data_IF_933668751852
#
_entry.id   IF_933668751852
#
_cell.length_a   1.000
_cell.length_b   1.000
_cell.length_c   1.000
_cell.angle_alpha   90.00
_cell.angle_beta   90.00
_cell.angle_gamma   90.00
#
_symmetry.space_group_name_H-M   'P 1'
#
loop_
_entity.id
_entity.type
_entity.pdbx_description
1 polymer ?
#
# COMPACT_ATOMS: atom_id res chain seq x y z
N UNK A 1 -49.03 7.11 8.60
CA UNK A 1 -47.81 6.71 8.55
C UNK A 1 -48.04 5.44 9.61
N UNK A 2 -48.75 4.50 9.70
CA UNK A 2 -48.75 3.69 10.47
C UNK A 2 -48.39 1.97 10.44
N UNK A 3 -48.50 1.78 9.20
CA UNK A 3 -48.31 0.37 8.94
C UNK A 3 -46.75 0.01 8.10
N UNK A 4 -45.90 1.11 8.49
CA UNK A 4 -44.32 0.88 7.98
C UNK A 4 -43.61 0.21 9.31
N UNK A 5 -44.03 0.83 10.05
CA UNK A 5 -43.42 0.21 11.54
C UNK A 5 -43.57 -1.18 11.71
N UNK A 6 -44.39 -1.99 11.66
CA UNK A 6 -44.81 -3.17 12.06
C UNK A 6 -43.99 -4.35 11.90
N UNK A 7 -43.43 -4.09 10.09
CA UNK A 7 -42.96 -4.88 9.47
C UNK A 7 -41.56 -5.13 9.98
N UNK A 8 -40.89 -4.34 10.22
CA UNK A 8 -39.57 -3.91 10.96
C UNK A 8 -39.26 -4.72 12.37
N UNK A 9 -40.15 -4.55 12.97
CA UNK A 9 -39.77 -5.13 14.64
C UNK A 9 -40.06 -6.63 14.22
N UNK A 10 -40.74 -7.51 13.44
CA UNK A 10 -41.02 -8.92 13.32
C UNK A 10 -39.36 -9.21 12.65
N UNK A 11 -38.81 -8.85 12.01
CA UNK A 11 -37.53 -9.06 10.97
C UNK A 11 -36.36 -9.36 11.47
N UNK A 12 -36.42 -7.81 12.88
CA UNK A 12 -34.90 -7.86 13.76
C UNK A 12 -35.00 -9.26 14.11
N UNK A 13 -36.05 -9.86 15.31
CA UNK A 13 -36.05 -11.13 15.87
C UNK A 13 -35.68 -12.48 14.81
N UNK A 14 -36.13 -12.83 14.11
CA UNK A 14 -36.04 -13.50 12.88
C UNK A 14 -34.12 -13.85 12.67
N UNK A 15 -33.55 -12.53 12.25
CA UNK A 15 -32.34 -12.33 12.10
C UNK A 15 -31.08 -12.47 13.10
N UNK A 16 -31.70 -12.42 14.09
CA UNK A 16 -30.98 -12.29 15.45
C UNK A 16 -31.24 -13.99 15.82
N UNK A 17 -31.98 -14.32 15.59
CA UNK A 17 -31.91 -15.98 15.81
C UNK A 17 -31.06 -17.19 14.56
N UNK A 18 -30.73 -16.28 13.82
CA UNK A 18 -30.07 -17.20 12.52
C UNK A 18 -29.03 -16.95 12.72
N UNK A 19 -28.17 -15.68 13.00
CA UNK A 19 -27.41 -15.31 13.52
C UNK A 19 -26.81 -16.22 14.93
N UNK A 20 -27.48 -16.59 15.71
CA UNK A 20 -27.32 -17.59 16.95
C UNK A 20 -27.25 -18.62 16.63
N UNK A 21 -27.99 -19.49 15.64
CA UNK A 21 -27.87 -20.74 15.02
C UNK A 21 -26.21 -20.69 14.20
N UNK A 22 -25.80 -19.88 13.70
CA UNK A 22 -24.13 -19.92 13.08
C UNK A 22 -23.11 -19.68 13.96
N UNK A 23 -23.15 -19.48 15.28
CA UNK A 23 -21.83 -19.30 16.23
C UNK A 23 -22.14 -20.74 17.43
N UNK A 24 -23.23 -21.59 16.69
CA UNK A 24 -23.35 -22.96 17.35
C UNK A 24 -22.36 -23.75 16.83
N UNK A 25 -21.67 -23.08 15.90
CA UNK A 25 -21.39 -24.86 14.62
C UNK A 25 -19.57 -24.38 14.78
N UNK A 26 -19.04 -24.11 15.38
CA UNK A 26 -17.95 -24.05 15.74
C UNK A 26 -17.03 -23.69 17.13
N UNK A 27 -17.59 -25.46 18.02
CA UNK A 27 -16.78 -26.06 18.55
C UNK A 27 -16.08 -27.76 18.52
N UNK A 28 -15.19 -27.68 17.91
CA UNK A 28 -14.21 -28.68 18.33
C UNK A 28 -13.29 -28.54 17.29
N UNK A 29 -11.83 -28.59 18.50
CA UNK A 29 -10.63 -28.85 18.44
C UNK A 29 -10.21 -29.24 19.15
N UNK A 30 -9.89 -30.87 19.54
CA UNK A 30 -9.20 -30.86 20.53
C UNK A 30 -7.84 -31.19 19.75
N UNK A 31 -6.51 -30.98 21.44
CA UNK A 31 -5.59 -30.87 20.51
C UNK A 31 -4.98 -32.29 21.05
N UNK A 32 -3.92 -32.84 19.95
CA UNK A 32 -3.51 -34.11 20.27
C UNK A 32 -1.51 -34.03 20.02
N UNK A 33 -1.22 -34.29 20.80
CA UNK A 33 0.13 -34.77 21.08
C UNK A 33 0.69 -35.80 20.86
N UNK A 34 1.99 -35.71 20.72
CA UNK A 34 2.77 -36.53 19.12
C UNK A 34 2.96 -37.73 19.50
N UNK A 35 2.90 -39.00 19.37
CA UNK A 35 3.76 -40.57 19.12
C UNK A 35 3.99 -40.82 17.84
N UNK A 36 5.14 -41.58 17.54
CA UNK A 36 5.44 -42.17 16.31
C UNK A 36 5.34 -43.81 16.62
N UNK A 37 4.60 -44.08 15.39
CA UNK A 37 4.40 -45.28 14.81
C UNK A 37 4.34 -45.79 13.23
N UNK A 38 5.25 -46.37 13.04
CA UNK A 38 5.24 -46.67 11.72
C UNK A 38 4.42 -48.42 11.00
N UNK A 39 4.00 -48.52 10.55
CA UNK A 39 3.38 -50.04 9.62
C UNK A 39 3.32 -49.83 8.27
N UNK A 40 3.97 -50.43 7.22
CA UNK A 40 2.99 -50.68 6.29
C UNK A 40 2.34 -51.67 5.69
N UNK A 41 1.09 -51.62 5.33
CA UNK A 41 1.10 -53.22 4.50
C UNK A 41 -0.20 -52.00 2.99
N UNK A 42 0.29 -53.18 2.28
CA UNK A 42 -0.15 -53.10 0.74
C UNK A 42 -1.64 -53.40 0.11
N UNK A 43 -2.17 -53.05 -0.67
CA UNK A 43 -3.35 -53.51 -1.69
C UNK A 43 -4.30 -54.82 -0.98
N UNK A 44 -5.21 -54.72 -1.45
CA UNK A 44 -6.52 -55.23 -2.28
C UNK A 44 -8.23 -54.25 -2.23
N UNK A 45 -8.42 -54.20 -3.14
CA UNK A 45 -9.55 -53.25 -4.03
C UNK A 45 -10.56 -54.24 -4.70
N UNK A 46 -12.10 -53.51 -4.60
CA UNK A 46 -13.39 -54.32 -5.10
C UNK A 46 -14.28 -54.91 -4.54
N UNK A 47 -15.11 -55.58 -4.23
CA UNK A 47 -16.53 -54.66 -4.53
C UNK A 47 -17.60 -53.61 -3.76
N UNK A 48 -17.90 -52.71 -4.32
CA UNK A 48 -19.60 -52.07 -3.66
C UNK A 48 -20.41 -52.06 -2.52
N UNK A 49 -21.64 -51.41 -2.35
CA UNK A 49 -21.68 -50.03 -2.55
C UNK A 49 -22.01 -49.10 -1.46
N UNK A 50 -21.99 -47.91 -0.85
CA UNK A 50 -22.18 -46.89 0.56
C UNK A 50 -22.62 -45.49 -0.73
N UNK A 51 -23.92 -45.54 -1.67
CA UNK A 51 -24.41 -44.35 -2.32
C UNK A 51 -25.01 -43.50 -1.08
N UNK A 52 -23.88 -42.54 -0.47
CA UNK A 52 -24.56 -40.99 -1.06
C UNK A 52 -23.76 -39.90 -1.68
N UNK A 53 -24.22 -39.83 -3.17
CA UNK A 53 -23.97 -38.28 -3.86
C UNK A 53 -24.17 -37.46 -3.31
N UNK A 54 -23.34 -36.18 -3.03
CA UNK A 54 -23.89 -34.68 -2.75
C UNK A 54 -23.85 -34.04 -4.12
N UNK A 55 -25.02 -34.25 -4.98
CA UNK A 55 -25.10 -33.76 -6.19
C UNK A 55 -26.05 -32.46 -5.32
N UNK A 56 -25.12 -31.37 -4.99
CA UNK A 56 -25.62 -30.13 -4.92
C UNK A 56 -24.23 -29.28 -5.87
N UNK A 57 -24.71 -28.81 -7.07
CA UNK A 57 -24.16 -27.78 -8.17
C UNK A 57 -24.15 -26.61 -7.30
N UNK A 58 -22.80 -25.94 -6.88
CA UNK A 58 -22.75 -25.02 -6.04
C UNK A 58 -23.66 -23.70 -6.60
N UNK A 59 -24.71 -23.69 -5.61
CA UNK A 59 -25.62 -22.16 -5.64
C UNK A 59 -24.72 -21.10 -6.76
N UNK A 60 -24.99 -20.67 -7.42
CA UNK A 60 -24.43 -19.23 -8.04
C UNK A 60 -24.53 -18.25 -7.10
N UNK A 61 -23.44 -17.74 -7.36
CA UNK A 61 -22.89 -16.98 -6.00
C UNK A 61 -24.06 -15.60 -6.13
N UNK A 62 -24.77 -14.77 -5.22
CA UNK A 62 -25.56 -14.29 -5.83
C UNK A 62 -24.50 -12.81 -5.60
N UNK A 63 -24.82 -12.07 -6.25
CA UNK A 63 -23.73 -11.04 -6.66
C UNK A 63 -24.87 -10.15 -5.31
N UNK A 64 -24.04 -9.88 -4.11
CA UNK A 64 -24.23 -8.65 -2.97
C UNK A 64 -23.56 -7.66 -4.26
N UNK A 65 -24.96 -6.71 -4.16
CA UNK A 65 -24.99 -5.81 -4.79
C UNK A 65 -23.77 -4.96 -4.63
N UNK A 66 -22.82 -4.66 -5.20
CA UNK A 66 -21.35 -3.90 -4.57
C UNK A 66 -22.02 -2.41 -4.17
N UNK A 67 -21.97 -1.91 -3.17
CA UNK A 67 -22.30 -0.62 -2.80
C UNK A 67 -22.18 0.06 -3.73
N UNK A 68 -23.21 1.19 -4.16
CA UNK A 68 -23.84 1.80 -5.20
C UNK A 68 -22.38 2.72 -5.11
N UNK A 69 -21.74 2.89 -6.49
CA UNK A 69 -20.01 3.73 -6.53
C UNK A 69 -20.41 4.83 -5.69
N UNK A 70 -19.69 5.04 -4.82
CA UNK A 70 -19.98 6.72 -3.98
C UNK A 70 -20.04 7.65 -4.85
N UNK A 71 -20.73 8.18 -4.78
CA UNK A 71 -21.17 9.54 -5.88
C UNK A 71 -19.72 10.34 -5.52
N UNK A 72 -18.81 10.74 -6.77
CA UNK A 72 -17.69 11.57 -6.46
C UNK A 72 -18.03 12.53 -5.64
N UNK A 73 -16.89 12.86 -4.66
CA UNK A 73 -17.18 13.87 -3.57
C UNK A 73 -16.09 15.03 -4.34
N UNK A 74 -17.07 15.40 -5.40
CA UNK A 74 -16.05 16.67 -5.95
C UNK A 74 -16.66 18.12 -4.83
N UNK A 75 -16.01 18.13 -3.73
CA UNK A 75 -16.00 19.44 -3.12
C UNK A 75 -15.10 20.12 -4.31
N UNK A 76 -16.35 21.04 -4.90
CA UNK A 76 -16.06 21.65 -6.63
C UNK A 76 -14.97 23.13 -5.92
N UNK A 77 -15.07 23.20 -4.81
CA UNK A 77 -13.94 24.57 -4.53
C UNK A 77 -12.35 24.39 -5.02
N UNK A 78 -12.33 24.58 -6.67
CA UNK A 78 -10.55 24.83 -6.93
C UNK A 78 -9.85 25.04 -5.64
N UNK A 79 -8.94 24.46 -5.00
CA UNK A 79 -8.03 24.49 -3.78
C UNK A 79 -7.11 25.80 -3.99
N UNK A 80 -7.02 26.41 -3.15
CA UNK A 80 -5.78 27.89 -2.95
C UNK A 80 -4.14 27.81 -3.23
N UNK A 81 -3.74 27.15 -4.30
CA UNK A 81 -2.42 26.40 -3.99
C UNK A 81 -1.19 27.68 -3.92
N UNK A 82 -0.11 27.36 -3.14
CA UNK A 82 0.71 28.39 -2.98
C UNK A 82 1.32 29.06 -4.49
N UNK A 83 1.34 28.34 -5.36
CA UNK A 83 2.07 28.90 -6.55
C UNK A 83 3.56 28.67 -6.63
N UNK A 84 4.03 28.26 -5.97
CA UNK A 84 5.83 27.80 -5.73
C UNK A 84 6.04 26.42 -5.91
N UNK A 85 4.88 25.53 -6.09
CA UNK A 85 5.23 23.93 -6.16
C UNK A 85 5.54 24.16 -7.98
N UNK A 86 6.77 23.77 -8.37
CA UNK A 86 6.76 23.46 -9.87
C UNK A 86 6.78 22.05 -10.30
N UNK A 87 5.88 21.05 -9.58
CA UNK A 87 4.95 19.59 -9.82
C UNK A 87 4.04 19.99 -10.89
N UNK A 88 4.35 18.74 -11.54
CA UNK A 88 2.81 18.98 -12.72
C UNK A 88 2.00 17.82 -12.45
N UNK A 89 0.73 18.46 -11.59
CA UNK A 89 0.02 17.32 -11.08
C UNK A 89 -0.70 17.19 -11.68
N UNK A 90 -1.34 17.76 -12.78
CA UNK A 90 -2.02 17.05 -14.12
C UNK A 90 -1.16 15.77 -14.87
N UNK A 91 -0.17 15.50 -14.74
CA UNK A 91 0.76 14.69 -15.33
C UNK A 91 0.67 13.50 -14.94
N UNK A 92 -0.23 13.59 -13.92
CA UNK A 92 -0.71 12.36 -12.73
C UNK A 92 -1.94 12.53 -11.88
N UNK A 93 -2.50 13.44 -12.52
CA UNK A 93 -4.15 13.48 -11.83
C UNK A 93 -4.58 11.80 -11.61
N UNK A 94 -5.25 10.81 -12.70
CA UNK A 94 -5.96 9.94 -12.25
C UNK A 94 -5.39 9.10 -10.58
N UNK A 95 -3.96 9.64 -10.85
CA UNK A 95 -3.40 9.08 -9.51
C UNK A 95 -3.28 9.61 -8.57
N UNK A 96 -3.58 11.02 -8.32
CA UNK A 96 -4.42 11.87 -7.27
C UNK A 96 -5.57 11.68 -6.95
N UNK A 97 -6.63 11.47 -8.16
CA UNK A 97 -8.23 11.19 -7.86
C UNK A 97 -8.52 9.70 -6.77
N UNK A 98 -7.27 8.77 -7.42
CA UNK A 98 -7.24 7.19 -6.52
C UNK A 98 -6.56 7.45 -5.55
N UNK A 99 -6.16 8.38 -5.25
CA UNK A 99 -5.38 8.61 -3.84
C UNK A 99 -6.03 9.14 -2.85
N UNK A 100 -7.11 10.13 -3.18
CA UNK A 100 -7.82 10.91 -2.26
C UNK A 100 -9.09 9.65 -2.09
N UNK A 101 -9.60 9.08 -2.96
CA UNK A 101 -10.49 7.74 -3.36
C UNK A 101 -9.94 6.89 -1.77
N UNK A 102 -9.05 6.38 -2.08
CA UNK A 102 -8.22 5.40 -1.55
C UNK A 102 -8.00 5.77 0.04
N UNK A 103 -7.47 7.47 0.37
CA UNK A 103 -7.24 8.18 1.93
C UNK A 103 -8.50 8.97 1.72
N UNK A 104 -9.96 8.50 1.75
CA UNK A 104 -11.44 9.41 2.12
C UNK A 104 -11.36 9.48 3.36
N UNK A 105 -11.85 11.12 3.61
CA UNK A 105 -11.31 11.60 5.46
C UNK A 105 -12.14 10.95 6.22
N UNK A 106 -13.32 9.77 6.08
CA UNK A 106 -13.76 8.73 7.27
C UNK A 106 -12.71 7.56 7.32
N UNK A 107 -12.45 6.86 6.34
CA UNK A 107 -11.67 5.70 6.55
C UNK A 107 -10.06 6.10 6.56
N UNK A 108 -9.45 6.75 5.73
CA UNK A 108 -7.57 6.96 6.12
C UNK A 108 -7.31 6.48 7.31
N UNK A 109 -7.53 6.76 8.52
CA UNK A 109 -6.86 6.34 9.33
C UNK A 109 -6.83 4.97 9.90
N UNK A 110 -7.93 4.24 9.07
CA UNK A 110 -8.51 2.65 9.53
C UNK A 110 -7.74 1.94 8.23
N UNK A 111 -7.66 2.54 7.22
CA UNK A 111 -6.95 1.94 6.07
C UNK A 111 -5.65 2.51 5.86
N UNK A 112 -5.38 3.21 6.46
CA UNK A 112 -3.58 3.71 6.38
C UNK A 112 -2.77 2.82 6.03
N UNK A 113 -2.74 1.72 6.84
CA UNK A 113 -1.34 0.78 6.27
C UNK A 113 -1.10 0.05 5.43
N UNK A 114 -2.44 -0.19 5.01
CA UNK A 114 -3.33 -1.11 3.71
C UNK A 114 -3.43 -0.49 2.99
N UNK A 115 -4.05 0.53 2.91
CA UNK A 115 -4.28 0.82 0.92
C UNK A 115 -3.90 2.34 1.16
N UNK A 116 -4.61 3.57 2.29
CA UNK A 116 -4.40 4.84 1.98
C UNK A 116 -2.34 5.21 1.55
N UNK A 117 -1.69 4.36 2.54
CA UNK A 117 -0.56 5.05 2.98
C UNK A 117 0.99 4.75 1.58
N UNK A 118 0.07 3.33 1.21
CA UNK A 118 1.10 2.61 0.18
C UNK A 118 0.64 3.34 -1.25
N UNK A 119 -0.55 3.84 -1.43
CA UNK A 119 -1.21 4.62 -2.40
C UNK A 119 -0.41 6.32 -2.78
N UNK A 120 -0.42 6.89 -1.19
CA UNK A 120 -0.03 8.09 -1.29
C UNK A 120 1.58 7.98 -1.49
N UNK A 121 2.12 7.13 -0.83
CA UNK A 121 3.67 7.00 -1.08
C UNK A 121 4.07 6.92 -2.62
N UNK A 122 3.23 6.27 -3.18
CA UNK A 122 2.97 5.29 -4.45
C UNK A 122 3.40 6.67 -5.40
N UNK A 123 1.91 7.17 -5.11
CA UNK A 123 1.87 8.75 -5.72
C UNK A 123 2.84 10.15 -6.06
N UNK A 124 3.60 9.95 -4.20
CA UNK A 124 4.43 11.22 -4.45
C UNK A 124 5.86 10.83 -5.21
N UNK A 125 6.51 9.41 -5.02
CA UNK A 125 6.94 8.99 -5.86
C UNK A 125 7.17 9.07 -7.32
N UNK A 126 5.91 8.57 -8.34
CA UNK A 126 5.69 8.83 -9.05
C UNK A 126 5.85 10.27 -9.72
N UNK A 127 4.98 11.08 -8.77
CA UNK A 127 4.67 12.33 -9.08
C UNK A 127 6.31 13.56 -8.98
N UNK A 128 7.31 13.41 -8.53
CA UNK A 128 8.71 13.55 -8.50
C UNK A 128 9.38 13.33 -9.28
N UNK A 129 8.99 11.78 -9.75
CA UNK A 129 9.50 11.27 -11.19
C UNK A 129 9.28 11.89 -12.22
N UNK A 130 7.65 11.73 -12.53
CA UNK A 130 7.50 12.61 -13.16
C UNK A 130 8.35 14.01 -14.03
N UNK A 131 8.66 14.36 -13.16
CA UNK A 131 9.19 15.62 -12.73
C UNK A 131 10.05 15.26 -13.46
N UNK A 132 11.60 14.84 -12.53
CA UNK A 132 12.40 14.40 -12.87
C UNK A 132 12.29 14.28 -14.56
N UNK A 133 11.98 13.95 -15.87
CA UNK A 133 11.81 13.45 -16.46
C UNK A 133 12.63 15.18 -17.51
N UNK A 134 11.72 15.79 -16.92
CA UNK A 134 12.14 17.36 -17.66
C UNK A 134 13.72 17.98 -16.60
N UNK A 135 13.14 17.83 -15.44
CA UNK A 135 14.24 18.73 -15.10
C UNK A 135 15.49 18.39 -14.63
N UNK A 136 15.56 16.80 -14.56
CA UNK A 136 17.02 15.97 -14.91
C UNK A 136 17.50 15.88 -12.95
N UNK A 137 16.31 16.70 -12.26
CA UNK A 137 16.66 16.59 -10.80
C UNK A 137 15.79 15.24 -9.91
N UNK A 138 16.40 14.15 -9.23
CA UNK A 138 15.47 13.26 -8.35
C UNK A 138 14.96 13.47 -7.08
N UNK A 139 15.34 14.84 -6.52
CA UNK A 139 14.81 15.68 -5.02
C UNK A 139 14.63 16.78 -5.09
N UNK A 140 13.26 17.47 -4.39
CA UNK A 140 13.34 18.75 -4.35
C UNK A 140 13.83 19.48 -3.16
N UNK A 141 14.56 20.70 -3.55
CA UNK A 141 14.80 21.36 -2.64
C UNK A 141 14.07 21.68 -1.16
N UNK A 142 14.44 22.01 -0.10
CA UNK A 142 13.84 22.65 1.45
C UNK A 142 13.35 22.74 0.91
N UNK A 143 13.13 24.14 0.37
CA UNK A 143 12.30 24.86 0.23
C UNK A 143 10.95 24.87 -0.41
N UNK A 144 11.36 24.36 -1.87
CA UNK A 144 10.02 23.30 -2.95
C UNK A 144 9.42 22.65 -2.16
N UNK A 145 9.78 21.76 -1.24
CA UNK A 145 9.84 20.31 -0.59
C UNK A 145 8.51 20.99 0.08
N UNK A 146 8.56 21.86 1.31
CA UNK A 146 7.39 22.48 2.03
C UNK A 146 6.17 23.10 1.15
N UNK A 147 6.54 23.88 0.40
CA UNK A 147 5.57 24.22 -0.97
C UNK A 147 4.52 23.28 -1.51
N UNK A 148 5.37 22.17 -2.21
CA UNK A 148 4.75 21.16 -2.67
C UNK A 148 4.13 19.94 -2.23
N UNK A 149 4.62 19.90 -0.77
CA UNK A 149 3.65 18.76 0.01
C UNK A 149 2.47 19.69 0.64
N UNK A 150 2.38 21.03 0.71
CA UNK A 150 1.42 21.60 1.26
C UNK A 150 0.25 21.53 0.29
N UNK A 151 0.95 21.78 -1.05
CA UNK A 151 -0.09 21.84 -2.43
C UNK A 151 -0.94 20.89 -2.76
N UNK A 152 -0.18 19.79 -2.71
CA UNK A 152 -0.78 18.22 -3.06
C UNK A 152 -1.75 17.56 -1.88
N UNK A 153 -1.12 17.80 -0.39
CA UNK A 153 -2.66 18.16 0.55
C UNK A 153 -3.43 18.72 0.11
N UNK A 154 -4.00 19.79 0.06
CA UNK A 154 -4.58 21.14 -0.99
C UNK A 154 -5.85 20.59 -1.88
N UNK A 155 -4.81 19.79 -2.52
CA UNK A 155 -5.34 18.90 -4.22
C UNK A 155 -6.20 17.88 -3.54
N UNK A 156 -5.41 17.00 -2.84
CA UNK A 156 -6.41 15.82 -2.20
C UNK A 156 -7.43 15.94 -1.24
N UNK A 157 -7.38 16.78 -0.50
CA UNK A 157 -8.50 17.55 0.09
C UNK A 157 -9.44 17.78 -0.28
N UNK A 158 -9.19 18.97 -1.55
CA UNK A 158 -10.60 19.45 -2.50
C UNK A 158 -10.96 17.82 -3.20
N UNK A 159 -10.14 16.97 -3.39
CA UNK A 159 -11.19 15.86 -3.80
C UNK A 159 -11.52 14.66 -2.98
N UNK A 160 -11.67 14.96 -1.50
CA UNK A 160 -12.53 14.37 -0.34
C UNK A 160 -11.15 13.74 0.41
N UNK A 161 -9.68 13.60 0.17
CA UNK A 161 -9.53 12.91 1.23
C UNK A 161 -9.20 13.98 2.70
N UNK A 162 -8.72 12.70 3.65
CA UNK A 162 -8.27 13.44 4.81
C UNK A 162 -7.12 14.35 4.78
N UNK A 163 -7.95 15.30 5.51
CA UNK A 163 -6.97 16.78 5.61
C UNK A 163 -5.39 16.39 6.63
N UNK A 164 -5.84 15.80 7.71
CA UNK A 164 -4.54 14.97 8.25
C UNK A 164 -3.48 13.74 7.44
N UNK A 165 -3.69 13.60 6.12
CA UNK A 165 -2.88 12.82 5.30
C UNK A 165 -1.39 12.62 5.98
N UNK A 166 -0.74 13.67 6.02
CA UNK A 166 0.57 14.06 6.11
C UNK A 166 0.95 12.82 7.74
N UNK A 167 0.00 13.67 8.43
CA UNK A 167 0.67 12.97 9.72
C UNK A 167 0.06 11.41 9.47
N UNK A 168 -1.04 10.81 9.20
CA UNK A 168 -1.46 9.65 9.36
C UNK A 168 -0.56 8.48 8.51
N UNK A 169 0.20 9.23 6.88
CA UNK A 169 0.83 8.13 6.68
C UNK A 169 2.39 8.49 7.05
N UNK A 170 3.01 9.70 7.89
CA UNK A 170 4.47 9.65 8.75
C UNK A 170 4.69 10.61 7.43
N UNK A 171 4.11 11.49 6.48
CA UNK A 171 4.95 12.06 5.49
C UNK A 171 5.19 13.45 5.88
N UNK A 172 6.95 13.52 5.46
CA UNK A 172 7.52 15.23 6.16
C UNK A 172 7.71 15.65 4.59
N UNK A 173 8.12 16.84 4.84
CA UNK A 173 8.95 17.72 3.51
C UNK A 173 10.34 16.59 3.35
N UNK A 174 11.28 16.60 4.11
CA UNK A 174 12.26 15.89 4.04
C UNK A 174 12.35 14.54 3.03
N UNK A 175 10.89 13.53 2.77
CA UNK A 175 10.58 12.85 2.18
C UNK A 175 10.86 12.79 0.93
N UNK A 176 10.31 14.03 0.53
CA UNK A 176 10.74 14.97 -0.83
C UNK A 176 11.92 15.53 -1.65
N UNK A 177 12.66 15.35 -0.81
CA UNK A 177 14.29 15.82 -0.87
C UNK A 177 15.30 14.83 -0.97
N UNK A 178 16.70 15.10 -1.04
CA UNK A 178 17.64 13.84 -1.52
C UNK A 178 18.14 13.14 -0.20
N UNK A 179 17.67 13.53 1.06
CA UNK A 179 17.85 13.53 2.48
C UNK A 179 19.73 13.22 2.70
N UNK A 180 20.18 12.16 2.79
CA UNK A 180 21.57 11.70 2.93
C UNK A 180 22.42 10.93 1.46
N UNK A 181 20.95 10.65 0.74
CA UNK A 181 22.05 10.35 -0.64
C UNK A 181 22.72 11.22 -1.24
N UNK A 182 24.11 10.81 -1.42
CA UNK A 182 25.20 11.73 -2.09
C UNK A 182 24.65 11.68 -3.70
N UNK A 183 23.37 11.21 -4.02
CA UNK A 183 23.40 11.66 -5.61
C UNK A 183 21.85 12.24 -5.27
N UNK A 184 21.79 13.40 -6.74
CA UNK A 184 20.31 13.57 -6.84
C UNK A 184 20.30 14.42 -7.96
N UNK A 185 20.66 14.10 -8.97
CA UNK A 185 20.63 13.88 -10.51
C UNK A 185 20.64 12.76 -11.17
N UNK A 186 19.63 12.80 -12.36
CA UNK A 186 19.78 11.36 -12.84
C UNK A 186 20.97 11.08 -13.51
N UNK A 187 22.08 11.86 -14.01
CA UNK A 187 23.17 11.86 -15.05
C UNK A 187 24.08 11.15 -13.71
N UNK A 188 24.01 11.79 -12.64
CA UNK A 188 25.00 11.30 -11.49
C UNK A 188 24.22 10.07 -11.12
N UNK A 189 23.22 9.58 -11.49
CA UNK A 189 22.05 8.09 -10.70
C UNK A 189 22.81 7.20 -11.90
N UNK A 190 22.76 7.81 -13.18
CA UNK A 190 23.07 6.41 -14.39
C UNK A 190 24.68 6.46 -14.55
N UNK A 191 25.15 7.20 -14.31
CA UNK A 191 26.63 6.87 -14.00
C UNK A 191 27.27 5.65 -12.79
N UNK A 192 26.34 5.46 -11.86
CA UNK A 192 26.84 4.90 -10.71
C UNK A 192 25.99 3.44 -11.05
N UNK A 193 24.45 3.61 -10.89
CA UNK A 193 24.18 2.41 -10.79
C UNK A 193 23.81 1.82 -12.37
N UNK A 194 23.13 0.22 -12.00
CA UNK A 194 23.20 -0.76 -12.99
C UNK A 194 21.95 -0.11 -13.11
N UNK A 195 21.41 0.96 -14.01
CA UNK A 195 20.18 1.07 -14.70
C UNK A 195 19.10 -0.20 -15.99
N UNK A 196 20.46 -0.72 -16.44
CA UNK A 196 19.81 -2.32 -16.94
C UNK A 196 18.72 -3.01 -16.37
N UNK A 197 19.54 -3.46 -15.13
CA UNK A 197 19.22 -4.52 -14.12
C UNK A 197 18.31 -3.59 -13.37
N UNK A 198 18.01 -2.75 -13.15
CA UNK A 198 16.79 -1.96 -12.09
C UNK A 198 15.90 -2.06 -13.18
N UNK A 199 15.75 -1.99 -14.10
CA UNK A 199 14.69 -1.92 -15.35
C UNK A 199 14.45 -2.91 -15.59
N UNK A 200 15.63 -4.00 -15.52
CA UNK A 200 14.66 -5.11 -15.49
C UNK A 200 14.05 -5.87 -14.70
N UNK A 201 14.29 -5.52 -13.31
CA UNK A 201 13.71 -6.09 -12.22
C UNK A 201 12.41 -5.30 -12.05
N UNK A 202 12.58 -4.22 -12.28
CA UNK A 202 11.54 -3.44 -11.68
C UNK A 202 10.10 -2.60 -13.00
N UNK A 203 10.33 -2.75 -14.19
CA UNK A 203 9.51 -2.56 -14.83
C UNK A 203 7.87 -3.14 -14.85
N UNK A 204 7.91 -4.25 -14.31
CA UNK A 204 6.70 -4.98 -14.23
C UNK A 204 6.63 -6.16 -13.23
N UNK A 205 6.05 -5.76 -12.11
CA UNK A 205 5.68 -6.88 -10.83
C UNK A 205 4.40 -7.65 -10.94
N UNK A 206 4.91 -8.75 -10.49
CA UNK A 206 3.54 -9.31 -10.28
C UNK A 206 3.83 -9.19 -8.73
N UNK A 207 2.79 -8.83 -7.82
CA UNK A 207 2.59 -8.31 -6.50
C UNK A 207 2.91 -9.52 -5.16
N UNK A 208 2.61 -10.63 -5.58
CA UNK A 208 2.68 -12.02 -5.33
C UNK A 208 4.03 -12.25 -5.31
N UNK A 209 4.45 -12.62 -6.81
CA UNK A 209 5.64 -13.37 -6.90
C UNK A 209 6.68 -12.34 -5.97
N UNK A 210 6.33 -10.74 -6.22
CA UNK A 210 7.57 -9.77 -5.74
C UNK A 210 7.71 -9.86 -4.62
N UNK A 211 6.37 -10.29 -3.76
CA UNK A 211 6.56 -10.71 -1.82
C UNK A 211 7.29 -11.94 -1.74
N UNK A 212 7.24 -13.03 -2.66
CA UNK A 212 7.60 -14.06 -2.26
C UNK A 212 9.35 -13.89 -2.54
N UNK A 213 9.86 -13.35 -3.80
CA UNK A 213 11.06 -13.63 -4.27
C UNK A 213 11.92 -12.25 -4.23
N UNK A 214 11.16 -11.26 -4.10
CA UNK A 214 11.28 -9.52 -3.75
C UNK A 214 12.60 -9.54 -5.05
N UNK A 215 12.51 -9.66 -5.90
CA UNK A 215 13.64 -9.52 -7.57
C UNK A 215 13.33 -7.78 -8.00
N UNK A 216 12.71 -6.82 -7.57
CA UNK A 216 12.92 -5.77 -7.54
C UNK A 216 13.18 -4.88 -6.91
N UNK A 217 12.48 -5.11 -5.19
CA UNK A 217 13.25 -4.77 -3.96
C UNK A 217 14.40 -5.22 -3.90
N UNK A 218 15.06 -6.13 -4.25
CA UNK A 218 16.64 -6.57 -4.05
C UNK A 218 17.62 -5.55 -4.71
N UNK A 219 17.07 -5.90 -6.32
CA UNK A 219 17.83 -5.02 -7.13
C UNK A 219 17.80 -3.06 -6.59
N UNK A 220 16.69 -2.58 -5.95
CA UNK A 220 16.56 -1.74 -5.39
C UNK A 220 17.72 -1.44 -4.01
N UNK A 221 17.52 -2.26 -3.22
CA UNK A 221 18.47 -2.62 -2.03
C UNK A 221 19.97 -3.08 -2.35
N UNK A 222 20.22 -3.50 -3.75
CA UNK A 222 22.15 -3.80 -3.92
C UNK A 222 22.18 -2.38 -4.31
N UNK A 223 21.29 -1.18 -5.19
CA UNK A 223 21.77 -0.46 -5.77
C UNK A 223 21.88 0.64 -4.95
N UNK A 224 21.26 0.51 -3.85
CA UNK A 224 20.94 1.88 -2.77
C UNK A 224 22.08 1.73 -1.90
N UNK A 225 22.74 0.55 -1.77
CA UNK A 225 23.63 -0.05 -0.78
C UNK A 225 25.28 0.57 -1.64
N UNK A 226 25.25 0.14 -3.18
CA UNK A 226 26.46 0.67 -4.01
C UNK A 226 26.67 2.22 -3.95
N UNK A 227 25.12 2.96 -4.19
CA UNK A 227 25.30 4.56 -3.78
C UNK A 227 25.40 5.30 -2.48
N UNK A 228 24.85 5.01 -2.22
CA UNK A 228 25.47 4.97 -0.49
C UNK A 228 26.64 4.30 0.16
N UNK A 229 27.43 3.83 -0.48
CA UNK A 229 28.94 3.40 -0.15
C UNK A 229 29.82 4.00 -1.10
N UNK A 230 29.50 4.28 -2.08
CA UNK A 230 30.72 4.80 -3.54
C UNK A 230 31.38 5.90 -2.65
N UNK A 231 31.06 6.84 -1.78
CA UNK A 231 31.49 8.03 -1.09
C UNK A 231 32.36 7.59 -0.09
N UNK A 232 31.97 6.32 0.80
CA UNK A 232 32.73 5.96 2.07
C UNK A 232 34.18 5.03 1.63
N UNK A 233 34.40 4.65 0.45
CA UNK A 233 35.91 4.27 0.23
C UNK A 233 37.10 5.15 0.13
N UNK A 234 36.91 6.49 0.31
CA UNK A 234 37.78 7.44 0.47
C UNK A 234 38.22 8.31 1.94
N UNK A 235 37.18 7.71 2.75
CA UNK A 235 37.65 8.68 4.36
C UNK A 235 37.60 7.84 5.19
N UNK A 236 38.88 7.59 5.79
CA UNK A 236 39.23 6.54 6.87
C UNK A 236 38.76 7.25 8.25
N UNK A 237 37.85 6.22 8.71
CA UNK A 237 37.38 6.45 10.11
C UNK A 237 36.14 6.64 10.50
N UNK A 238 35.97 5.82 11.06
CA UNK A 238 34.47 5.93 12.33
C UNK A 238 32.79 6.17 11.14
N UNK A 239 32.14 4.59 10.93
CA UNK A 239 30.92 4.31 10.46
C UNK A 239 30.27 4.45 11.91
N UNK A 240 29.72 4.90 12.28
CA UNK A 240 28.31 4.97 12.84
C UNK A 240 27.55 4.06 12.47
N UNK A 241 27.02 2.54 12.44
CA UNK A 241 25.73 2.37 11.72
C UNK A 241 25.15 2.53 11.84
N UNK A 242 24.28 3.79 12.74
CA UNK A 242 22.41 4.28 12.32
C UNK A 242 22.56 5.38 10.79
N UNK A 243 23.41 6.11 10.88
CA UNK A 243 23.31 7.04 9.76
C UNK A 243 23.78 6.26 8.48
N UNK A 244 24.36 5.08 8.22
CA UNK A 244 24.35 4.71 7.07
C UNK A 244 23.12 3.40 6.74
N UNK A 245 22.29 3.30 8.02
CA UNK A 245 20.92 2.71 7.58
C UNK A 245 19.76 3.78 7.12
N UNK A 246 20.08 4.95 7.64
CA UNK A 246 19.52 6.07 7.05
C UNK A 246 19.97 6.26 5.82
N UNK A 247 20.95 6.33 5.52
CA UNK A 247 21.56 7.03 3.93
C UNK A 247 20.92 5.97 3.22
N UNK A 248 21.46 4.63 3.36
CA UNK A 248 20.55 3.62 2.50
C UNK A 248 19.23 3.87 2.19
N UNK A 249 18.41 3.80 3.23
CA UNK A 249 16.80 4.22 2.96
C UNK A 249 16.39 5.87 2.27
N UNK A 250 17.44 6.18 2.16
CA UNK A 250 17.41 8.04 1.32
C UNK A 250 17.94 7.52 -0.18
N UNK A 251 18.29 6.55 -0.59
CA UNK A 251 18.92 6.49 -1.47
C UNK A 251 18.07 5.40 -2.31
N UNK A 252 17.22 4.46 -1.77
CA UNK A 252 15.99 3.84 -2.32
C UNK A 252 15.02 5.07 -2.36
N UNK A 253 14.90 6.28 -1.79
CA UNK A 253 14.05 6.70 -2.36
C UNK A 253 14.07 7.62 -3.81
N UNK A 254 15.48 7.57 -3.85
CA UNK A 254 15.85 8.00 -5.10
C UNK A 254 16.20 7.49 -6.09
N UNK A 255 16.41 6.35 -6.10
CA UNK A 255 15.97 4.93 -7.07
C UNK A 255 14.89 4.80 -7.22
N UNK A 256 13.76 4.88 -6.39
CA UNK A 256 12.16 4.84 -6.98
C UNK A 256 11.61 5.53 -7.57
N UNK A 257 12.14 6.95 -7.50
CA UNK A 257 12.07 8.49 -8.33
C UNK A 257 12.57 8.80 -9.35
N UNK A 258 13.67 8.11 -9.67
CA UNK A 258 14.58 7.66 -11.11
C UNK A 258 13.51 6.50 -11.56
N UNK A 259 13.53 5.37 -11.15
CA UNK A 259 12.31 4.30 -11.70
C UNK A 259 10.87 5.00 -12.13
N UNK A 260 10.80 5.76 -11.40
CA UNK A 260 9.36 6.30 -11.94
C UNK A 260 9.41 7.47 -12.84
N UNK A 261 10.22 8.13 -13.14
CA UNK A 261 10.67 8.88 -14.26
C UNK A 261 11.15 8.32 -15.67
N UNK A 262 11.43 6.57 -15.21
CA UNK A 262 11.67 5.74 -16.72
C UNK A 262 10.23 5.18 -17.13
N UNK A 263 9.38 5.08 -15.77
CA UNK A 263 8.54 4.06 -16.25
C UNK A 263 7.16 5.60 -16.49
N UNK A 264 6.32 4.84 -17.44
CA UNK A 264 4.90 5.73 -17.58
C UNK A 264 4.67 5.85 -15.75
N UNK A 265 3.23 6.57 -15.70
CA UNK A 265 2.87 6.96 -14.04
C UNK A 265 2.05 6.09 -13.61
N UNK A 266 1.22 5.13 -14.89
CA UNK A 266 0.27 4.29 -14.04
C UNK A 266 1.18 3.08 -13.72
N UNK A 267 2.32 2.29 -14.80
CA UNK A 267 2.95 1.74 -14.30
C UNK A 267 3.70 1.44 -13.08
N UNK A 268 4.43 3.08 -13.08
CA UNK A 268 5.20 3.27 -11.95
C UNK A 268 4.17 3.26 -10.59
N UNK A 269 2.63 3.95 -10.31
CA UNK A 269 2.17 3.91 -9.77
C UNK A 269 1.46 2.62 -9.07
N UNK A 270 1.51 1.49 -10.05
CA UNK A 270 1.29 0.10 -9.96
C UNK A 270 2.34 -0.92 -9.21
N UNK A 271 3.77 -0.20 -9.32
CA UNK A 271 4.80 -0.97 -8.93
C UNK A 271 5.09 -0.15 -7.54
N UNK A 272 5.12 0.36 -7.07
CA UNK A 272 5.51 1.51 -5.70
C UNK A 272 4.43 0.91 -4.93
N UNK A 273 2.77 0.40 -4.99
CA UNK A 273 2.14 -0.29 -4.84
C UNK A 273 2.49 -1.24 -4.32
N UNK A 274 2.70 -2.36 -5.32
CA UNK A 274 3.12 -3.46 -5.09
C UNK A 274 4.56 -3.37 -4.35
N UNK A 275 5.01 -2.96 -4.21
CA UNK A 275 6.14 -3.13 -3.53
C UNK A 275 6.23 -2.71 -2.15
N UNK A 276 5.18 -1.15 -1.92
CA UNK A 276 4.83 -0.69 -0.69
C UNK A 276 4.10 -1.95 0.63
N UNK A 277 3.19 -2.49 0.06
CA UNK A 277 2.03 -3.73 0.12
C UNK A 277 2.78 -5.37 0.78
N UNK A 278 4.00 -5.23 -0.02
CA UNK A 278 4.95 -6.79 0.48
C UNK A 278 5.66 -6.63 2.00
N UNK A 279 5.97 -5.02 1.90
CA UNK A 279 6.63 -5.17 3.32
C UNK A 279 6.01 -4.53 4.43
N UNK A 280 4.87 -4.29 4.85
CA UNK A 280 3.83 -4.35 5.67
C UNK A 280 3.66 -6.39 6.08
N UNK A 281 3.98 -7.16 5.29
CA UNK A 281 4.10 -8.49 5.29
C UNK A 281 5.32 -9.22 6.58
N UNK A 282 6.02 -7.74 6.32
CA UNK A 282 7.53 -8.38 7.25
C UNK A 282 8.04 -7.57 8.86
N UNK A 283 6.54 -7.60 9.16
CA UNK A 283 6.85 -7.09 11.03
C UNK A 283 7.34 -5.89 11.08
N UNK A 284 7.44 -4.72 10.41
CA UNK A 284 8.15 -3.40 11.38
C UNK A 284 6.69 -3.28 11.37
N UNK A 285 6.15 -2.94 12.80
CA UNK A 285 4.98 -2.48 13.29
C UNK A 285 5.02 -1.09 13.12
N UNK A 286 4.71 -0.23 11.99
CA UNK A 286 4.02 0.89 12.71
C UNK A 286 2.78 0.62 13.65
N UNK A 287 2.51 1.34 14.73
CA UNK A 287 1.64 1.47 15.85
C UNK A 287 0.26 1.10 15.37
N UNK A 288 -0.30 0.24 15.78
CA UNK A 288 -1.67 -0.51 15.77
C UNK A 288 -2.52 -0.05 15.70
N UNK A 289 -3.21 0.41 15.06
CA UNK A 289 -4.31 1.55 14.85
C UNK A 289 -5.82 1.15 13.99
N UNK A 290 -5.42 -0.82 14.11
CA UNK A 290 -6.50 -1.48 13.36
C UNK A 290 -7.41 -2.12 14.23
N UNK A 291 -7.28 -1.96 15.38
CA UNK A 291 -7.82 -2.89 16.22
C UNK A 291 -9.16 -1.91 16.98
N UNK A 292 -9.20 -0.55 16.46
CA UNK A 292 -10.18 0.40 16.63
C UNK A 292 -11.71 0.22 15.27
N UNK A 293 -11.03 -0.57 14.65
CA UNK A 293 -12.58 -0.92 13.31
C UNK A 293 -13.07 -1.55 13.76
N UNK A 294 -12.91 -3.04 14.29
CA UNK A 294 -13.80 -3.59 14.89
C UNK A 294 -14.06 -3.02 16.29
N UNK A 295 -13.95 -2.74 16.84
CA UNK A 295 -14.36 -1.82 18.19
C UNK A 295 -15.17 -0.63 17.92
N UNK A 296 -14.98 -0.17 16.76
CA UNK A 296 -16.16 1.21 16.74
C UNK A 296 -16.96 0.77 16.06
N UNK A 297 -17.29 -0.63 15.48
CA UNK A 297 -18.17 -0.75 15.18
C UNK A 297 -19.43 -1.73 15.86
N UNK A 298 -18.97 -2.03 16.82
CA UNK A 298 -19.71 -2.20 18.11
C UNK A 298 -20.46 -1.19 18.82
N UNK A 299 -20.01 0.15 18.70
CA UNK A 299 -20.48 1.29 19.10
C UNK A 299 -21.46 1.99 18.38
N UNK A 300 -21.22 2.20 17.77
CA UNK A 300 -22.47 2.48 16.11
C UNK A 300 -23.53 1.47 16.52
N UNK A 301 -23.61 0.70 17.38
CA UNK A 301 -25.18 -0.17 18.07
C UNK A 301 -25.51 -0.24 19.14
N UNK A 302 -25.09 0.98 19.81
CA UNK A 302 -25.83 1.49 21.02
C UNK A 302 -26.77 2.77 20.85
#
# INVERSE_FOLDING_TARGET
MKGVLSHFLLQIPVLILLLILLFMDKSQSSPISGAKYSFSIRNKVHVLPYDISPNTQPLPFIPLLAPSPLIPFTNDSLPKLSGLCSLNFSAVQDIMTKTATNCWTTFAPYLANVVCCPQFDAMLITLIGQSSKYSGLLALSKTQANHCLSDIQKVLVSQGANENLNNICSVHPSNLTEGLCPVASVDEFESIADSSRLLTACREINPVNECCDQVCQNAIDYAARKIALNDMSNSNGNSSLPPKIARIKDCKNIILRWLAGKLNPSTSNSVFRGLSNCNLNKGEQRENKNMDFLANLSEYKS
#
